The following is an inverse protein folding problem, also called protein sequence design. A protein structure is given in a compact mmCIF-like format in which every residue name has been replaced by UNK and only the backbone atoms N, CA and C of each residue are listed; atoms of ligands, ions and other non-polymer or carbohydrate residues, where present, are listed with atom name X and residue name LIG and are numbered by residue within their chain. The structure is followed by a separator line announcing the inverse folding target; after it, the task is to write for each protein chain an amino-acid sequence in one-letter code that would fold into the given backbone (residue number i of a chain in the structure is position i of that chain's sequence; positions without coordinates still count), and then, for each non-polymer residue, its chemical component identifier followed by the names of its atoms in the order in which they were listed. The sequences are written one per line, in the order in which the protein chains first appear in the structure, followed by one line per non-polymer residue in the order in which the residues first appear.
data_IF_662130290169
#
_entry.id   IF_662130290169
#
_cell.length_a   1.000
_cell.length_b   1.000
_cell.length_c   1.000
_cell.angle_alpha   90.00
_cell.angle_beta   90.00
_cell.angle_gamma   90.00
#
_symmetry.space_group_name_H-M   'P 1'
#
loop_
_entity.id
_entity.type
_entity.pdbx_description
1 polymer ?
#
# COMPACT_ATOMS: atom_id res chain seq x y z
N UNK A 1 -68.40 -11.41 -3.01
CA UNK A 1 -67.32 -11.29 -1.73
C UNK A 1 -66.47 -9.83 -2.36
N UNK A 2 -66.97 -8.61 -1.76
CA UNK A 2 -67.02 -8.58 -0.64
C UNK A 2 -65.18 -8.02 -0.08
N UNK A 3 -65.12 -6.48 -0.13
CA UNK A 3 -64.92 -5.37 0.73
C UNK A 3 -63.05 -5.43 0.16
N UNK A 4 -62.09 -4.75 -0.30
CA UNK A 4 -62.11 -2.98 0.62
C UNK A 4 -61.47 -2.14 -0.27
N UNK A 5 -62.52 -1.04 -0.74
CA UNK A 5 -62.32 0.26 -1.63
C UNK A 5 -62.97 1.09 -0.29
N UNK A 6 -62.06 2.13 -0.03
CA UNK A 6 -63.09 3.58 0.17
C UNK A 6 -61.98 3.91 1.49
N UNK A 7 -61.52 5.06 1.37
CA UNK A 7 -61.09 6.71 2.21
C UNK A 7 -61.75 7.26 3.70
N UNK A 8 -61.14 7.67 4.09
CA UNK A 8 -61.48 8.57 5.20
C UNK A 8 -60.22 9.44 5.69
N UNK A 9 -60.43 10.94 4.85
CA UNK A 9 -59.65 11.49 6.03
C UNK A 9 -60.76 12.67 6.91
N UNK A 10 -59.88 12.51 8.21
CA UNK A 10 -61.49 14.02 8.87
C UNK A 10 -60.58 14.69 10.13
N UNK A 11 -59.31 15.58 9.95
CA UNK A 11 -60.05 16.80 10.72
C UNK A 11 -59.39 16.52 12.44
N UNK A 12 -58.55 17.24 12.98
CA UNK A 12 -58.26 19.12 13.39
C UNK A 12 -58.90 18.96 14.93
N UNK A 13 -58.28 19.35 15.90
CA UNK A 13 -58.73 20.24 16.67
C UNK A 13 -57.12 19.79 18.27
N UNK A 14 -56.19 20.91 18.22
CA UNK A 14 -56.38 21.93 18.80
C UNK A 14 -55.88 22.20 20.22
N UNK A 15 -54.96 22.89 20.90
CA UNK A 15 -54.30 23.69 21.59
C UNK A 15 -55.40 23.31 23.31
N UNK A 16 -54.03 23.39 24.40
CA UNK A 16 -53.84 24.53 25.76
C UNK A 16 -52.74 23.74 26.35
N UNK A 17 -51.61 24.11 26.45
CA UNK A 17 -50.72 25.21 27.42
C UNK A 17 -51.15 24.94 28.48
N UNK A 18 -50.07 24.57 29.66
CA UNK A 18 -49.97 25.06 31.00
C UNK A 18 -48.59 24.95 31.13
N UNK A 19 -47.22 26.09 31.14
CA UNK A 19 -46.86 26.44 31.76
C UNK A 19 -46.08 26.76 32.97
N UNK A 20 -44.86 25.47 33.23
CA UNK A 20 -44.66 25.98 35.10
C UNK A 20 -43.31 26.71 34.74
N UNK A 21 -43.08 27.80 35.17
CA UNK A 21 -41.99 28.52 35.63
C UNK A 21 -41.42 28.75 36.83
N UNK A 22 -40.41 28.59 36.80
CA UNK A 22 -39.85 28.82 38.30
C UNK A 22 -38.53 29.51 38.00
N UNK A 23 -38.80 30.46 38.60
CA UNK A 23 -37.43 31.74 38.68
C UNK A 23 -36.43 31.53 39.59
N UNK A 24 -35.27 31.70 39.14
CA UNK A 24 -34.15 32.62 39.30
C UNK A 24 -33.80 32.93 40.78
N UNK A 25 -32.67 32.84 41.20
CA UNK A 25 -31.88 33.29 41.74
C UNK A 25 -30.09 33.90 41.44
N UNK A 26 -30.74 34.91 41.59
CA UNK A 26 -28.81 35.85 40.97
C UNK A 26 -28.18 36.41 41.93
N UNK A 27 -26.58 36.07 42.49
CA UNK A 27 -25.89 37.30 42.85
C UNK A 27 -24.44 36.82 42.48
N UNK A 28 -23.45 37.88 42.99
CA UNK A 28 -22.52 38.29 41.78
C UNK A 28 -20.94 38.82 41.72
N UNK A 29 -20.68 38.93 40.42
CA UNK A 29 -19.08 38.90 40.26
C UNK A 29 -18.03 38.83 40.98
N UNK A 30 -17.06 38.32 40.49
CA UNK A 30 -15.73 37.81 41.09
C UNK A 30 -14.69 37.92 39.58
N UNK A 31 -13.96 39.16 38.97
CA UNK A 31 -13.13 38.66 37.74
C UNK A 31 -12.12 37.71 37.87
N UNK A 32 -11.55 37.25 36.77
CA UNK A 32 -10.19 37.71 36.33
C UNK A 32 -10.08 36.17 35.59
N UNK A 33 -8.95 36.46 34.73
CA UNK A 33 -9.02 36.13 32.88
C UNK A 33 -7.84 34.55 33.15
N UNK A 34 -8.36 34.15 32.46
CA UNK A 34 -6.95 32.38 31.88
C UNK A 34 -7.03 31.43 32.49
N UNK A 35 -7.08 30.24 31.41
CA UNK A 35 -6.88 29.93 30.05
C UNK A 35 -6.40 28.41 30.24
N UNK A 36 -6.31 28.03 28.82
CA UNK A 36 -6.38 26.92 28.61
C UNK A 36 -7.53 25.61 28.20
N UNK A 37 -8.32 25.74 26.69
CA UNK A 37 -7.80 25.40 25.48
C UNK A 37 -7.80 23.98 25.43
N UNK A 38 -9.00 23.85 24.64
CA UNK A 38 -9.74 22.92 23.88
C UNK A 38 -8.28 22.88 22.55
N UNK A 39 -7.14 21.89 23.09
CA UNK A 39 -6.22 21.45 21.83
C UNK A 39 -7.22 20.96 20.99
N UNK A 40 -7.57 21.97 19.56
CA UNK A 40 -7.51 21.33 18.33
C UNK A 40 -6.31 20.73 18.15
N UNK A 41 -6.19 19.71 17.71
CA UNK A 41 -4.84 18.69 16.71
C UNK A 41 -4.98 19.13 15.14
N UNK A 42 -4.91 20.33 15.48
CA UNK A 42 -4.75 21.06 13.86
C UNK A 42 -3.24 20.03 13.60
N UNK A 43 -3.60 19.10 12.73
CA UNK A 43 -2.46 18.53 12.00
C UNK A 43 -2.22 19.40 10.84
N UNK A 44 -1.31 20.50 11.26
CA UNK A 44 -0.90 21.29 10.03
C UNK A 44 0.18 20.14 8.73
N UNK A 45 -0.66 20.32 8.00
CA UNK A 45 0.47 19.35 7.13
C UNK A 45 1.35 20.38 6.59
N UNK A 46 2.46 19.93 6.79
CA UNK A 46 3.79 21.48 6.66
C UNK A 46 4.32 20.76 5.20
N UNK A 47 3.56 21.53 4.08
CA UNK A 47 4.07 21.61 2.45
C UNK A 47 5.22 21.91 2.38
N UNK A 48 6.24 21.16 2.28
CA UNK A 48 7.46 21.99 1.55
C UNK A 48 7.48 22.19 -0.09
N UNK A 49 8.01 23.16 -0.29
CA UNK A 49 7.74 23.34 -1.59
C UNK A 49 9.30 23.32 -1.89
N UNK A 50 9.86 22.49 -3.39
CA UNK A 50 10.63 21.92 -3.64
C UNK A 50 11.19 22.49 -5.27
N UNK A 51 11.73 23.09 -5.32
CA UNK A 51 12.47 23.37 -7.35
C UNK A 51 12.96 22.36 -7.91
N UNK A 52 12.44 22.00 -8.89
CA UNK A 52 13.10 20.52 -9.67
C UNK A 52 14.45 21.29 -10.66
N UNK A 53 15.05 20.27 -10.45
CA UNK A 53 16.87 20.60 -11.04
C UNK A 53 17.08 19.91 -12.34
N UNK A 54 17.93 20.37 -12.87
CA UNK A 54 18.58 19.62 -14.00
C UNK A 54 18.55 18.36 -13.57
N UNK A 55 18.41 16.85 -14.42
CA UNK A 55 18.43 15.98 -13.81
C UNK A 55 17.73 15.10 -12.71
N UNK A 56 16.36 15.94 -12.43
CA UNK A 56 16.01 15.36 -11.32
C UNK A 56 14.65 14.70 -12.07
N UNK A 57 14.16 13.57 -11.79
CA UNK A 57 13.30 12.63 -11.71
C UNK A 57 12.06 12.45 -10.19
N UNK A 58 10.93 12.42 -11.10
CA UNK A 58 9.77 12.67 -10.22
C UNK A 58 9.67 11.63 -9.34
N UNK A 59 10.00 10.28 -9.38
CA UNK A 59 10.40 9.07 -8.99
C UNK A 59 11.67 9.62 -7.67
N UNK A 60 13.04 10.10 -8.58
CA UNK A 60 13.79 10.58 -7.46
C UNK A 60 13.69 11.23 -6.04
N UNK A 61 12.68 12.44 -6.45
CA UNK A 61 12.49 13.48 -5.40
C UNK A 61 11.30 12.82 -4.25
N UNK A 62 10.31 12.07 -5.08
CA UNK A 62 9.29 11.31 -4.29
C UNK A 62 10.53 10.69 -3.51
N UNK A 63 10.96 9.89 -3.53
CA UNK A 63 11.88 9.00 -3.04
C UNK A 63 12.86 9.56 -1.81
N UNK A 64 13.65 10.46 -2.21
CA UNK A 64 14.31 11.57 -1.60
C UNK A 64 13.11 11.67 -0.18
N UNK A 65 12.31 12.68 -0.07
CA UNK A 65 11.51 12.79 0.37
C UNK A 65 10.44 12.08 1.28
N UNK A 66 10.86 11.07 0.36
CA UNK A 66 9.95 9.30 1.21
C UNK A 66 8.61 9.95 1.46
N UNK A 67 7.71 10.74 -0.06
CA UNK A 67 6.52 10.73 -0.31
C UNK A 67 6.12 10.49 -1.53
N UNK A 68 4.69 9.20 -1.47
CA UNK A 68 4.28 8.50 -2.63
C UNK A 68 3.92 9.54 -3.75
N UNK A 69 4.54 8.65 -4.78
CA UNK A 69 4.82 9.13 -6.15
C UNK A 69 3.05 9.78 -6.84
N UNK A 70 2.36 8.87 -6.37
CA UNK A 70 0.59 9.04 -6.87
C UNK A 70 0.26 10.35 -6.37
N UNK A 71 0.61 10.01 -4.69
CA UNK A 71 0.35 11.45 -4.12
C UNK A 71 0.90 12.42 -4.16
N UNK A 72 2.60 12.45 -4.94
CA UNK A 72 3.06 13.72 -4.97
C UNK A 72 1.98 14.09 -6.25
N UNK A 73 1.95 12.96 -7.51
CA UNK A 73 1.37 13.90 -8.79
C UNK A 73 0.18 14.31 -8.23
N UNK A 74 -1.13 13.51 -7.68
CA UNK A 74 -2.59 14.05 -6.87
C UNK A 74 -1.78 15.04 -6.62
N UNK A 75 -1.26 16.03 -5.60
CA UNK A 75 -1.22 17.45 -5.16
C UNK A 75 -0.58 18.31 -5.85
N UNK A 76 0.26 17.73 -6.98
CA UNK A 76 0.29 18.46 -8.09
C UNK A 76 -0.27 18.63 -9.39
N UNK A 77 -1.48 17.81 -9.29
CA UNK A 77 -2.54 17.74 -10.54
C UNK A 77 -1.38 17.34 -11.60
N UNK A 78 -0.11 16.52 -11.40
CA UNK A 78 0.50 16.17 -12.47
C UNK A 78 -0.02 14.74 -13.24
N UNK A 79 -0.52 14.13 -14.53
CA UNK A 79 -0.80 13.44 -15.31
C UNK A 79 -0.39 12.47 -15.84
N UNK A 80 1.30 12.55 -15.97
CA UNK A 80 2.28 11.83 -15.65
C UNK A 80 3.55 12.18 -14.98
N UNK A 81 4.56 11.51 -15.08
CA UNK A 81 6.21 11.43 -14.19
C UNK A 81 6.67 12.66 -14.72
N UNK A 82 6.70 13.02 -15.95
CA UNK A 82 7.26 14.12 -16.82
C UNK A 82 6.81 15.69 -15.96
N UNK A 83 8.44 15.85 -15.29
CA UNK A 83 8.81 17.34 -14.69
C UNK A 83 10.16 17.81 -15.61
N UNK A 84 10.01 19.22 -15.41
CA UNK A 84 10.94 19.65 -16.29
C UNK A 84 11.51 20.85 -15.25
N UNK A 85 12.90 21.01 -15.45
CA UNK A 85 13.81 21.77 -14.38
C UNK A 85 13.53 23.00 -14.31
N UNK A 86 13.27 23.89 -13.03
CA UNK A 86 12.74 25.19 -12.76
C UNK A 86 11.22 24.61 -12.04
N UNK A 87 10.55 24.00 -12.49
CA UNK A 87 8.80 23.74 -12.10
C UNK A 87 9.43 23.62 -10.55
N UNK A 88 7.80 23.59 -9.85
CA UNK A 88 8.20 23.76 -8.05
C UNK A 88 6.82 22.83 -7.54
N UNK A 89 7.46 21.94 -7.36
CA UNK A 89 6.39 20.77 -6.54
C UNK A 89 6.02 21.13 -5.09
N UNK A 90 4.64 21.30 -4.74
CA UNK A 90 4.18 20.58 -3.25
C UNK A 90 4.17 19.12 -2.72
N UNK A 91 5.27 19.12 -1.90
CA UNK A 91 5.49 17.78 -1.46
C UNK A 91 4.77 18.14 -0.07
N UNK A 92 3.70 16.83 0.04
CA UNK A 92 3.52 16.71 1.86
C UNK A 92 4.11 16.22 2.37
N UNK A 93 4.22 16.21 3.82
CA UNK A 93 4.67 15.59 4.31
C UNK A 93 4.34 14.08 5.05
N UNK A 94 5.15 13.29 4.66
CA UNK A 94 4.83 11.72 5.15
C UNK A 94 4.08 11.80 6.46
N UNK A 95 2.73 12.10 7.40
CA UNK A 95 2.13 11.67 8.59
C UNK A 95 2.39 10.03 8.50
N UNK A 96 3.81 9.92 9.10
CA UNK A 96 3.84 8.27 9.62
C UNK A 96 3.45 7.77 10.43
N UNK A 97 1.89 7.66 10.18
CA UNK A 97 1.14 6.66 10.50
C UNK A 97 0.38 5.95 9.83
N UNK A 98 -0.07 4.86 9.86
CA UNK A 98 -0.69 3.81 9.37
C UNK A 98 0.06 3.11 8.52
N UNK A 99 0.83 1.87 8.19
CA UNK A 99 0.38 0.65 7.36
C UNK A 99 -0.73 0.33 7.65
N UNK A 100 -1.79 0.64 6.39
CA UNK A 100 -3.10 0.15 6.21
C UNK A 100 -3.26 -1.22 5.30
N UNK A 101 -3.91 -1.93 5.85
CA UNK A 101 -3.82 -3.40 4.98
C UNK A 101 -5.46 -3.17 4.59
N UNK A 102 -5.15 -2.67 3.14
CA UNK A 102 -6.46 -2.76 2.45
C UNK A 102 -6.15 -3.43 1.00
N UNK A 103 -6.86 -5.09 1.76
CA UNK A 103 -7.00 -5.80 0.29
C UNK A 103 -8.19 -4.70 -0.62
N UNK A 104 -7.34 -4.44 -1.74
CA UNK A 104 -7.74 -3.49 -2.81
C UNK A 104 -7.11 -2.30 -3.42
N UNK A 105 -6.07 -1.83 -2.81
CA UNK A 105 -4.81 -0.55 -3.49
C UNK A 105 -3.56 -1.20 -2.46
N UNK A 106 -2.72 -2.17 -3.55
CA UNK A 106 -1.48 -2.08 -3.15
C UNK A 106 -0.84 -1.11 -3.70
N UNK A 107 -0.16 -0.44 -2.30
CA UNK A 107 0.47 0.78 -2.58
C UNK A 107 1.88 0.82 -3.78
N UNK A 108 1.87 2.05 -4.86
CA UNK A 108 2.62 1.46 -5.72
C UNK A 108 4.15 1.61 -5.12
N UNK A 109 4.65 1.99 -3.81
CA UNK A 109 6.01 1.18 -3.56
C UNK A 109 5.93 -0.30 -3.50
N UNK A 110 5.10 -0.45 -2.78
CA UNK A 110 5.00 -2.15 -2.61
C UNK A 110 5.06 -3.09 -4.29
N UNK A 111 4.30 -2.44 -4.86
CA UNK A 111 4.20 -2.70 -6.42
C UNK A 111 5.69 -2.73 -7.21
N UNK A 112 6.52 -1.26 -7.20
CA UNK A 112 7.52 -1.32 -7.33
C UNK A 112 8.69 -1.89 -7.05
N UNK A 113 8.72 -2.39 -5.41
CA UNK A 113 9.61 -3.41 -5.09
C UNK A 113 9.04 -4.51 -5.25
N UNK A 114 8.13 -4.95 -5.46
CA UNK A 114 7.61 -6.26 -5.72
C UNK A 114 8.32 -6.42 -7.83
N UNK A 115 8.17 -5.50 -8.27
CA UNK A 115 8.71 -5.21 -9.91
C UNK A 115 9.68 -5.44 -9.73
N UNK A 116 11.10 -4.99 -8.90
CA UNK A 116 11.95 -4.85 -8.62
C UNK A 116 13.02 -5.99 -8.27
N UNK A 117 12.14 -6.61 -7.29
CA UNK A 117 12.40 -8.19 -7.08
C UNK A 117 11.88 -9.18 -8.06
N UNK A 118 10.99 -9.02 -9.02
CA UNK A 118 11.00 -9.90 -10.23
C UNK A 118 12.08 -9.70 -11.19
N UNK A 119 12.21 -7.83 -11.31
CA UNK A 119 13.52 -8.17 -12.78
C UNK A 119 14.62 -8.55 -12.35
N UNK A 120 15.17 -8.20 -10.65
CA UNK A 120 16.45 -8.94 -10.46
C UNK A 120 16.53 -10.30 -10.14
N UNK A 121 15.68 -10.94 -9.79
CA UNK A 121 15.00 -12.73 -9.92
C UNK A 121 14.74 -13.37 -11.14
N UNK A 122 14.51 -12.65 -11.96
CA UNK A 122 13.96 -13.70 -12.99
C UNK A 122 14.12 -12.33 -14.74
N UNK A 123 15.40 -11.73 -14.33
CA UNK A 123 15.68 -11.05 -15.28
C UNK A 123 15.99 -12.44 -16.81
N UNK A 124 15.68 -12.12 -17.85
CA UNK A 124 16.03 -13.20 -18.65
C UNK A 124 15.00 -14.15 -18.80
N UNK A 125 14.47 -14.74 -18.11
CA UNK A 125 13.55 -15.55 -18.02
C UNK A 125 12.14 -15.14 -18.86
N UNK A 126 11.28 -16.20 -19.07
CA UNK A 126 9.80 -16.02 -19.81
C UNK A 126 9.19 -15.10 -18.91
N UNK A 127 7.92 -14.67 -19.66
CA UNK A 127 7.15 -13.97 -19.21
C UNK A 127 6.11 -14.31 -18.00
N UNK A 128 5.76 -15.36 -18.08
CA UNK A 128 5.12 -16.56 -17.08
C UNK A 128 6.18 -16.92 -16.06
N UNK A 129 7.58 -17.38 -16.13
CA UNK A 129 8.52 -17.09 -15.05
C UNK A 129 8.78 -16.08 -13.88
N UNK A 130 8.71 -14.97 -14.80
CA UNK A 130 8.58 -13.42 -14.00
C UNK A 130 7.41 -13.83 -13.14
N UNK A 131 6.20 -13.85 -13.69
CA UNK A 131 5.10 -13.86 -13.29
C UNK A 131 4.91 -14.39 -12.19
N UNK A 132 5.44 -15.96 -12.07
CA UNK A 132 5.90 -17.31 -11.03
C UNK A 132 6.90 -16.76 -10.23
N UNK A 133 7.71 -16.03 -10.27
CA UNK A 133 8.23 -15.18 -8.95
C UNK A 133 7.55 -14.57 -8.29
N UNK A 134 7.12 -13.25 -9.41
CA UNK A 134 5.60 -12.45 -7.86
C UNK A 134 5.14 -13.43 -7.34
N UNK A 135 4.06 -14.59 -8.37
CA UNK A 135 3.03 -15.32 -7.63
C UNK A 135 3.69 -16.15 -6.61
N UNK A 136 4.86 -16.59 -6.19
CA UNK A 136 5.21 -17.05 -5.06
C UNK A 136 5.40 -15.44 -3.74
N UNK A 137 5.82 -14.59 -4.08
CA UNK A 137 5.21 -13.74 -3.10
C UNK A 137 4.29 -14.02 -1.93
N UNK A 138 3.30 -13.49 -2.77
CA UNK A 138 1.74 -13.55 -2.45
C UNK A 138 1.65 -14.47 -2.08
N UNK A 139 1.79 -15.55 -2.63
CA UNK A 139 1.56 -17.46 -1.75
C UNK A 139 2.39 -16.92 -0.44
N UNK A 140 3.55 -16.67 -0.61
CA UNK A 140 3.65 -16.41 0.82
C UNK A 140 2.78 -15.35 1.97
N UNK A 141 2.52 -14.54 1.40
CA UNK A 141 1.67 -13.71 2.16
C UNK A 141 0.31 -13.91 2.39
N UNK A 142 -0.16 -14.89 1.66
CA UNK A 142 -1.55 -15.58 2.12
C UNK A 142 -1.21 -16.82 3.14
N UNK A 143 0.40 -17.35 3.23
CA UNK A 143 0.21 -18.33 3.75
C UNK A 143 0.60 -17.91 5.63
N UNK A 144 0.19 -18.16 6.64
CA UNK A 144 0.51 -18.30 8.24
C UNK A 144 1.56 -18.31 8.64
N UNK A 145 3.00 -19.14 8.06
CA UNK A 145 3.87 -18.56 8.81
C UNK A 145 4.99 -17.56 8.02
N UNK A 146 4.54 -17.32 6.73
CA UNK A 146 4.96 -16.03 6.26
C UNK A 146 4.76 -14.76 7.09
N UNK A 147 5.61 -13.34 6.47
CA UNK A 147 5.18 -12.12 7.12
C UNK A 147 3.71 -11.76 6.27
N UNK A 148 3.28 -10.78 6.92
CA UNK A 148 1.87 -10.00 5.97
C UNK A 148 2.18 -9.08 5.34
N UNK A 149 3.18 -8.61 4.83
CA UNK A 149 3.43 -7.64 4.21
C UNK A 149 4.51 -7.65 2.96
N UNK A 150 4.71 -7.68 1.71
CA UNK A 150 5.21 -7.39 0.55
C UNK A 150 6.93 -7.63 0.96
N UNK A 151 6.75 -5.87 1.67
CA UNK A 151 7.94 -5.10 2.46
C UNK A 151 8.89 -6.88 3.37
N UNK A 152 8.22 -7.27 4.05
CA UNK A 152 8.52 -8.10 5.26
C UNK A 152 9.40 -9.20 4.63
N UNK A 153 8.20 -9.63 3.82
CA UNK A 153 8.63 -10.88 2.78
C UNK A 153 9.83 -10.77 2.11
N UNK A 154 9.89 -9.70 1.29
CA UNK A 154 11.21 -9.61 0.34
C UNK A 154 12.67 -9.11 1.36
N UNK A 155 12.31 -8.40 2.12
CA UNK A 155 13.49 -8.19 3.55
C UNK A 155 13.56 -9.23 4.15
N UNK A 156 13.07 -10.55 4.54
CA UNK A 156 13.34 -11.22 5.59
C UNK A 156 14.63 -12.09 5.18
N UNK A 157 14.84 -12.46 6.61
CA UNK A 157 16.47 -12.77 6.45
C UNK A 157 16.38 -14.16 7.66
N UNK A 158 17.43 -15.06 6.88
CA UNK A 158 17.66 -16.40 8.19
C UNK A 158 19.35 -16.61 8.41
N UNK A 159 19.71 -16.63 9.72
CA UNK A 159 20.85 -16.58 9.98
C UNK A 159 21.44 -15.44 9.38
N UNK A 160 21.37 -14.12 9.04
CA UNK A 160 22.04 -12.72 8.62
C UNK A 160 22.19 -12.55 7.13
N UNK A 161 21.43 -13.75 6.17
CA UNK A 161 21.57 -13.67 4.79
C UNK A 161 19.93 -13.76 4.38
N UNK A 162 19.59 -12.31 3.41
CA UNK A 162 18.47 -12.02 3.11
C UNK A 162 18.17 -13.30 2.42
N UNK A 163 16.87 -13.55 2.16
CA UNK A 163 15.99 -14.52 1.40
C UNK A 163 16.03 -14.64 -0.21
N UNK A 164 16.54 -13.48 -0.59
CA UNK A 164 16.40 -12.80 -1.91
C UNK A 164 18.04 -12.06 -2.43
N UNK A 165 18.38 -12.80 -2.90
CA UNK A 165 19.69 -11.66 -3.12
C UNK A 165 19.75 -10.60 -3.71
N UNK A 166 18.85 -10.10 -4.38
CA UNK A 166 18.86 -8.60 -4.57
C UNK A 166 19.22 -7.56 -3.40
N UNK A 167 18.47 -7.96 -2.15
CA UNK A 167 18.35 -7.41 -1.03
C UNK A 167 19.83 -7.14 -0.49
N UNK A 168 20.60 -8.09 -0.68
CA UNK A 168 21.69 -8.52 -0.01
C UNK A 168 22.75 -7.45 -0.43
N UNK A 169 22.88 -7.79 -2.43
CA UNK A 169 23.45 -7.44 -3.03
C UNK A 169 23.38 -5.68 -3.41
N UNK A 170 22.03 -5.31 -3.07
CA UNK A 170 21.62 -4.14 -3.04
C UNK A 170 21.24 -3.46 -4.43
N UNK A 171 20.52 -4.10 -5.58
CA UNK A 171 20.16 -4.48 -6.86
C UNK A 171 18.86 -4.18 -6.65
N UNK A 172 18.14 -4.43 -5.67
CA UNK A 172 16.96 -4.15 -5.24
C UNK A 172 16.55 -2.56 -5.08
N UNK A 173 17.29 -2.07 -5.27
CA UNK A 173 16.97 -0.31 -5.62
C UNK A 173 17.28 0.12 -6.77
N UNK A 174 17.75 -0.65 -7.98
CA UNK A 174 17.70 0.13 -9.21
C UNK A 174 16.27 -0.09 -9.96
N UNK A 175 16.15 0.48 -10.82
CA UNK A 175 15.08 0.63 -11.93
C UNK A 175 13.98 -0.72 -12.06
N UNK A 176 13.20 -1.18 -12.22
CA UNK A 176 12.78 -2.58 -12.92
C UNK A 176 12.19 -1.84 -14.66
N UNK A 177 12.35 -3.03 -15.14
CA UNK A 177 12.22 -2.67 -16.60
C UNK A 177 10.57 -3.37 -16.41
N UNK A 178 9.69 -2.35 -18.08
CA UNK A 178 8.47 -2.28 -17.84
C UNK A 178 7.75 -3.71 -17.78
N UNK A 179 8.40 -4.75 -18.40
CA UNK A 179 8.21 -6.23 -18.28
C UNK A 179 8.13 -6.80 -17.09
N UNK A 180 8.90 -6.42 -15.64
CA UNK A 180 8.41 -6.73 -14.68
C UNK A 180 7.67 -6.16 -13.96
N UNK A 181 7.12 -4.91 -14.28
CA UNK A 181 6.39 -4.16 -13.90
C UNK A 181 5.07 -4.70 -14.18
N UNK A 182 4.86 -5.08 -15.29
CA UNK A 182 3.32 -5.68 -15.74
C UNK A 182 3.52 -6.96 -15.19
N UNK A 183 4.32 -8.01 -15.18
CA UNK A 183 4.69 -9.39 -14.61
C UNK A 183 3.97 -8.97 -12.93
N UNK A 184 4.16 -8.08 -11.87
CA UNK A 184 3.97 -7.50 -10.64
C UNK A 184 2.44 -6.99 -10.55
N UNK A 185 2.07 -6.46 -11.65
CA UNK A 185 0.69 -6.23 -12.23
C UNK A 185 0.07 -8.03 -12.01
N UNK A 186 0.17 -8.12 -12.89
CA UNK A 186 -0.58 -9.87 -13.64
C UNK A 186 -0.67 -10.77 -12.15
N UNK A 187 0.64 -10.97 -11.41
CA UNK A 187 1.02 -11.72 -10.21
C UNK A 187 -0.08 -10.98 -9.00
N UNK A 188 -0.53 -9.83 -8.73
CA UNK A 188 -1.46 -8.88 -7.88
C UNK A 188 -2.65 -9.40 -8.33
N UNK A 189 -3.06 -8.90 -9.67
CA UNK A 189 -4.50 -9.45 -10.08
C UNK A 189 -4.70 -10.69 -9.82
N UNK A 190 -3.98 -11.94 -9.16
CA UNK A 190 -4.20 -13.35 -8.56
C UNK A 190 -3.69 -14.07 -9.73
N UNK A 191 -2.55 -13.37 -10.79
CA UNK A 191 -2.54 -14.76 -11.67
C UNK A 191 -1.05 -15.42 -11.18
N UNK A 192 -1.26 -16.91 -11.05
CA UNK A 192 -0.22 -17.89 -10.39
C UNK A 192 -0.20 -19.28 -11.21
N UNK A 193 1.02 -19.43 -11.80
CA UNK A 193 1.62 -20.17 -12.42
C UNK A 193 1.92 -21.29 -11.93
N UNK A 194 2.42 -20.96 -10.41
CA UNK A 194 3.30 -22.00 -9.74
C UNK A 194 2.51 -22.75 -9.11
N UNK A 195 0.87 -22.60 -9.17
CA UNK A 195 -0.48 -23.48 -8.14
C UNK A 195 -0.10 -23.44 -6.60
N UNK A 196 0.43 -22.58 -6.47
CA UNK A 196 0.95 -22.40 -5.04
C UNK A 196 2.26 -22.22 -4.32
N UNK A 197 3.07 -22.21 -5.34
CA UNK A 197 4.42 -22.45 -4.50
C UNK A 197 4.99 -21.20 -4.08
N UNK A 198 5.66 -21.73 -2.44
CA UNK A 198 6.35 -21.25 -1.70
C UNK A 198 7.65 -20.87 -1.75
N UNK A 199 8.20 -21.18 -2.38
CA UNK A 199 10.05 -21.36 -2.82
C UNK A 199 10.26 -21.60 -4.55
N UNK A 200 11.19 -20.88 -4.99
CA UNK A 200 11.94 -20.88 -5.75
C UNK A 200 13.65 -21.58 -6.04
N UNK A 201 14.10 -22.08 -6.57
CA UNK A 201 15.63 -22.30 -7.05
C UNK A 201 15.87 -22.62 -8.87
N UNK A 202 17.01 -22.34 -8.91
CA UNK A 202 17.35 -22.58 -10.13
C UNK A 202 18.88 -23.86 -9.69
N UNK A 203 17.98 -25.04 -10.62
CA UNK A 203 18.57 -26.29 -10.10
C UNK A 203 20.20 -27.02 -10.47
N UNK A 204 20.25 -25.78 -11.35
CA UNK A 204 21.97 -25.77 -11.96
C UNK A 204 22.78 -24.59 -10.84
N UNK A 205 22.02 -23.72 -10.46
CA UNK A 205 23.17 -23.05 -9.75
C UNK A 205 22.97 -23.25 -8.23
N UNK A 206 22.20 -22.86 -7.95
CA UNK A 206 21.81 -23.66 -6.27
C UNK A 206 22.50 -24.45 -5.86
N UNK A 207 22.91 -23.70 -4.70
CA UNK A 207 23.94 -25.05 -3.76
C UNK A 207 23.15 -25.78 -2.61
N UNK A 208 22.16 -24.84 -2.07
CA UNK A 208 21.35 -25.37 -0.82
C UNK A 208 20.56 -26.94 -0.91
N UNK A 209 20.91 -27.57 -0.23
CA UNK A 209 20.67 -28.79 -0.21
C UNK A 209 19.11 -28.74 0.65
N UNK A 210 18.56 -28.09 1.15
CA UNK A 210 17.21 -28.22 1.69
C UNK A 210 16.55 -27.45 1.02
N UNK A 211 16.83 -26.54 0.18
CA UNK A 211 16.23 -25.79 -1.13
C UNK A 211 15.14 -27.22 -1.94
N UNK A 212 16.35 -28.27 -2.22
CA UNK A 212 16.30 -29.24 -3.38
C UNK A 212 15.70 -30.18 -2.46
N UNK A 213 15.33 -30.37 -1.50
CA UNK A 213 14.56 -31.36 -0.83
C UNK A 213 13.30 -31.47 -0.78
N UNK A 214 12.46 -30.02 -1.25
CA UNK A 214 11.14 -29.72 -1.00
C UNK A 214 10.24 -30.36 -2.22
N UNK A 215 9.28 -30.75 -2.00
CA UNK A 215 8.50 -30.96 -3.05
C UNK A 215 8.34 -30.04 -4.41
N UNK A 216 8.69 -30.55 -5.13
CA UNK A 216 8.55 -30.10 -6.23
C UNK A 216 7.06 -29.48 -7.11
N UNK A 217 6.85 -28.48 -7.23
CA UNK A 217 5.21 -28.10 -7.84
C UNK A 217 5.29 -27.94 -9.19
N UNK A 218 6.39 -27.30 -9.95
CA UNK A 218 6.34 -27.19 -11.23
C UNK A 218 7.53 -26.67 -11.47
N UNK A 219 7.93 -26.65 -12.57
CA UNK A 219 9.29 -25.68 -13.56
C UNK A 219 8.67 -25.26 -14.74
N UNK A 220 9.10 -23.94 -14.61
CA UNK A 220 8.37 -22.69 -15.24
C UNK A 220 9.83 -21.78 -16.02
N UNK A 221 10.54 -22.20 -17.09
CA UNK A 221 11.95 -21.73 -17.66
C UNK A 221 12.83 -22.61 -16.82
N UNK A 222 13.96 -21.94 -16.16
CA UNK A 222 15.25 -22.29 -15.49
C UNK A 222 15.30 -22.53 -13.83
N UNK A 223 13.60 -21.67 -13.87
CA UNK A 223 13.30 -22.16 -12.02
C UNK A 223 12.77 -23.62 -12.01
N UNK A 224 12.58 -23.98 -10.64
CA UNK A 224 12.12 -24.86 -10.10
C UNK A 224 11.41 -24.42 -8.95
N UNK A 225 9.56 -24.51 -9.14
CA UNK A 225 8.94 -24.26 -7.88
C UNK A 225 8.29 -25.23 -6.90
N UNK A 226 8.64 -24.91 -5.51
CA UNK A 226 8.26 -26.10 -4.53
C UNK A 226 7.71 -25.31 -3.23
N UNK A 227 7.12 -26.55 -2.74
CA UNK A 227 6.44 -26.06 -1.49
C UNK A 227 6.71 -26.85 0.00
N UNK A 228 6.70 -26.39 0.81
CA UNK A 228 6.56 -27.00 2.16
C UNK A 228 5.29 -28.12 2.29
N UNK A 229 5.73 -29.35 2.84
CA UNK A 229 4.58 -30.35 3.30
C UNK A 229 3.83 -30.06 4.68
#
# INVERSE_FOLDING_TARGET
MSKYVLKLIFKLAAFTIISLVYASACAPVGSCSQGLDTQLISSDSKVINYTVREGDTLSGIASEYQVALDELMRVNKLANSLIFPGATLALPEKNSAEGSMSRGNIPREELMLLARLIHAEARGESFEGQVAVGAVILNRLANPHFPKTITEVVFQKNNRVYQFSPVGDGSINLEPDEIAIEAALQALSGKDPTKGALFFYNPEISRDQWIKSLPVVTRIGNHVFATSL
#
